data_IF_482644177425
#
_entry.id   IF_482644177425
#
_cell.length_a   1.000
_cell.length_b   1.000
_cell.length_c   1.000
_cell.angle_alpha   90.00
_cell.angle_beta   90.00
_cell.angle_gamma   90.00
#
_symmetry.space_group_name_H-M   'P 1'
#
loop_
_entity.id
_entity.type
_entity.pdbx_description
1 polymer ?
#
# COMPACT_ATOMS: atom_id res chain seq x y z
N UNK A 1 65.30 8.67 -53.72
CA UNK A 1 65.49 7.02 -53.80
C UNK A 1 64.38 6.23 -54.23
N UNK A 2 63.98 5.98 -55.08
CA UNK A 2 62.51 5.02 -55.76
C UNK A 2 61.19 4.93 -54.77
N UNK A 3 60.18 5.01 -55.50
CA UNK A 3 59.03 4.08 -55.84
C UNK A 3 59.52 3.22 -56.37
N UNK A 4 58.38 1.63 -56.77
CA UNK A 4 57.42 1.21 -55.74
C UNK A 4 57.41 -0.30 -55.47
N UNK A 5 56.47 -0.67 -55.06
CA UNK A 5 55.71 -1.76 -54.96
C UNK A 5 54.20 -2.13 -54.88
N UNK A 6 53.46 -2.75 -55.74
CA UNK A 6 52.06 -2.68 -56.08
C UNK A 6 52.05 -4.26 -55.58
N UNK A 7 50.98 -4.45 -54.23
CA UNK A 7 50.91 -5.39 -53.78
C UNK A 7 49.65 -6.41 -54.89
N UNK A 8 50.27 -7.23 -55.42
CA UNK A 8 49.23 -8.27 -56.36
C UNK A 8 48.40 -8.50 -55.89
N UNK A 9 46.79 -9.08 -56.48
CA UNK A 9 45.74 -9.51 -55.88
C UNK A 9 46.15 -11.05 -55.86
N UNK A 10 45.20 -11.94 -55.06
CA UNK A 10 45.78 -13.34 -54.72
C UNK A 10 45.25 -14.10 -56.04
N UNK A 11 46.25 -14.95 -56.60
CA UNK A 11 46.04 -15.67 -57.66
C UNK A 11 44.82 -16.54 -57.55
N UNK A 12 43.73 -16.40 -58.21
CA UNK A 12 42.61 -17.44 -58.40
C UNK A 12 43.15 -18.62 -59.46
N UNK A 13 43.29 -19.36 -58.09
CA UNK A 13 43.37 -21.41 -58.78
C UNK A 13 44.01 -22.08 -57.95
N UNK A 14 43.39 -22.06 -56.41
CA UNK A 14 43.77 -23.42 -55.93
C UNK A 14 42.08 -24.13 -56.01
N UNK A 15 41.73 -25.18 -56.76
CA UNK A 15 40.95 -25.63 -56.13
C UNK A 15 39.88 -26.29 -54.75
N UNK A 16 39.38 -25.42 -54.46
CA UNK A 16 38.67 -25.43 -53.00
C UNK A 16 38.52 -26.77 -52.87
N UNK A 17 39.46 -28.04 -51.44
CA UNK A 17 38.91 -28.35 -51.24
C UNK A 17 37.62 -28.55 -50.73
N UNK A 18 36.52 -29.17 -51.62
CA UNK A 18 34.95 -28.94 -50.82
C UNK A 18 34.84 -29.81 -49.78
N UNK A 19 34.76 -29.05 -48.35
CA UNK A 19 34.88 -29.51 -47.33
C UNK A 19 32.98 -29.57 -47.70
N UNK A 20 32.91 -30.51 -47.89
CA UNK A 20 31.36 -31.12 -47.91
C UNK A 20 30.76 -31.57 -46.63
N UNK A 21 30.71 -29.92 -45.97
CA UNK A 21 29.72 -30.42 -44.46
C UNK A 21 28.31 -31.12 -44.95
N UNK A 22 28.54 -32.67 -44.87
CA UNK A 22 27.68 -33.36 -44.63
C UNK A 22 26.41 -32.90 -43.99
N UNK A 23 25.31 -31.95 -43.84
CA UNK A 23 24.66 -31.85 -43.42
C UNK A 23 23.89 -32.93 -43.00
N UNK A 24 24.43 -33.65 -41.78
CA UNK A 24 23.15 -35.22 -41.77
C UNK A 24 21.37 -34.69 -41.67
N UNK A 25 20.90 -35.26 -42.60
CA UNK A 25 19.61 -34.87 -42.82
C UNK A 25 18.99 -35.12 -41.67
N UNK A 26 18.37 -34.11 -40.91
CA UNK A 26 17.75 -33.80 -40.17
C UNK A 26 16.36 -34.72 -39.78
N UNK A 27 16.88 -35.80 -39.43
CA UNK A 27 15.88 -36.77 -38.58
C UNK A 27 14.44 -35.84 -38.08
N UNK A 28 13.33 -36.26 -38.95
CA UNK A 28 12.27 -35.40 -38.11
C UNK A 28 11.71 -35.97 -36.53
N UNK A 29 11.76 -34.54 -35.93
CA UNK A 29 11.93 -35.08 -34.37
C UNK A 29 10.48 -35.51 -34.53
N UNK A 30 10.52 -36.77 -33.19
CA UNK A 30 9.54 -37.76 -32.91
C UNK A 30 8.22 -36.70 -32.23
N UNK A 31 7.25 -37.12 -32.21
CA UNK A 31 6.00 -36.12 -31.66
C UNK A 31 6.20 -35.73 -29.94
N UNK A 32 7.13 -37.07 -29.60
CA UNK A 32 7.61 -36.38 -28.21
C UNK A 32 8.52 -35.06 -27.83
N UNK A 33 9.44 -35.31 -28.63
CA UNK A 33 10.68 -34.24 -28.90
C UNK A 33 9.73 -33.23 -29.16
N UNK A 34 8.80 -33.14 -30.02
CA UNK A 34 8.07 -31.68 -30.58
C UNK A 34 7.19 -30.98 -29.03
N UNK A 35 6.53 -31.98 -28.57
CA UNK A 35 5.87 -31.68 -27.33
C UNK A 35 6.56 -31.31 -26.07
N UNK A 36 8.04 -32.09 -25.95
CA UNK A 36 8.76 -31.69 -25.19
C UNK A 36 9.72 -29.53 -25.17
N UNK A 37 9.74 -30.18 -26.67
CA UNK A 37 10.06 -28.56 -27.04
C UNK A 37 9.09 -27.49 -26.80
N UNK A 38 7.81 -27.97 -27.13
CA UNK A 38 6.28 -26.76 -27.37
C UNK A 38 6.09 -26.66 -25.43
N UNK A 39 6.70 -27.64 -25.07
CA UNK A 39 6.32 -27.49 -23.26
C UNK A 39 7.48 -26.63 -22.50
N UNK A 40 9.07 -26.61 -23.30
CA UNK A 40 9.50 -25.56 -22.47
C UNK A 40 9.63 -24.43 -23.29
N UNK A 41 9.23 -24.09 -24.42
CA UNK A 41 8.91 -22.78 -24.89
C UNK A 41 8.25 -22.22 -24.57
N UNK A 42 6.96 -22.51 -23.79
CA UNK A 42 5.68 -22.23 -23.21
C UNK A 42 6.25 -21.94 -21.66
N UNK A 43 7.09 -22.49 -21.32
CA UNK A 43 7.48 -22.61 -19.67
C UNK A 43 8.30 -21.13 -20.05
N UNK A 44 9.52 -21.09 -21.04
CA UNK A 44 10.73 -19.94 -21.22
C UNK A 44 9.75 -18.14 -21.62
N UNK A 45 8.48 -19.00 -22.49
CA UNK A 45 7.74 -17.46 -22.66
C UNK A 45 7.32 -16.81 -21.09
N UNK A 46 6.55 -18.01 -20.54
CA UNK A 46 6.19 -17.89 -18.88
C UNK A 46 7.01 -17.35 -17.82
N UNK A 47 8.27 -17.54 -17.79
CA UNK A 47 8.97 -16.71 -17.18
C UNK A 47 9.77 -15.50 -17.70
N UNK A 48 10.05 -15.10 -18.79
CA UNK A 48 9.59 -13.92 -19.25
C UNK A 48 8.75 -12.77 -19.20
N UNK A 49 7.21 -13.46 -19.41
CA UNK A 49 6.36 -12.40 -19.07
C UNK A 49 6.59 -12.31 -16.95
N UNK A 50 6.48 -13.41 -16.31
CA UNK A 50 6.25 -13.29 -15.02
C UNK A 50 7.64 -12.23 -14.78
N UNK A 51 8.89 -12.37 -14.64
CA UNK A 51 9.89 -11.40 -14.49
C UNK A 51 9.64 -10.17 -15.27
N UNK A 52 8.64 -9.65 -16.42
CA UNK A 52 8.49 -8.36 -16.73
C UNK A 52 7.77 -7.75 -15.84
N UNK A 53 6.68 -8.67 -15.46
CA UNK A 53 5.04 -8.64 -14.69
C UNK A 53 5.76 -7.75 -13.42
N UNK A 54 6.30 -9.03 -12.50
CA UNK A 54 7.53 -8.55 -11.37
C UNK A 54 8.05 -7.43 -11.89
N UNK A 55 8.93 -7.38 -12.61
CA UNK A 55 9.74 -5.62 -12.26
C UNK A 55 9.44 -4.55 -12.65
N UNK A 56 7.91 -5.22 -13.37
CA UNK A 56 6.93 -3.44 -13.15
C UNK A 56 6.19 -3.30 -12.26
N UNK A 57 5.38 -4.42 -11.44
CA UNK A 57 4.89 -3.89 -10.42
C UNK A 57 5.58 -3.96 -9.46
N UNK A 58 6.85 -4.57 -9.07
CA UNK A 58 8.02 -3.91 -8.26
C UNK A 58 8.17 -2.98 -8.34
N UNK A 59 8.66 -1.99 -9.41
CA UNK A 59 8.80 -0.25 -9.47
C UNK A 59 7.49 0.51 -9.29
N UNK A 60 6.54 -0.12 -9.82
CA UNK A 60 5.34 1.04 -9.41
C UNK A 60 5.23 0.74 -7.58
N UNK A 61 5.13 -0.33 -6.85
CA UNK A 61 5.28 -0.86 -5.97
C UNK A 61 6.22 -0.45 -5.02
N UNK A 62 7.58 -0.32 -5.00
CA UNK A 62 8.87 -0.24 -4.48
C UNK A 62 8.48 1.50 -4.52
N UNK A 63 8.20 2.92 -5.41
CA UNK A 63 7.93 3.80 -5.32
C UNK A 63 6.98 4.35 -4.56
N UNK A 64 5.92 4.01 -4.37
CA UNK A 64 4.73 3.88 -3.77
C UNK A 64 4.93 3.16 -2.09
N UNK A 65 5.79 2.11 -1.93
CA UNK A 65 6.19 2.11 -0.82
C UNK A 65 7.53 2.65 0.02
N UNK A 66 8.20 3.62 -1.28
CA UNK A 66 8.94 4.39 -0.50
C UNK A 66 8.35 5.70 0.07
N UNK A 67 7.14 6.19 -0.71
CA UNK A 67 7.22 6.96 -0.15
C UNK A 67 5.89 6.87 1.34
N UNK A 68 5.31 6.11 1.31
CA UNK A 68 4.42 5.04 2.64
C UNK A 68 5.86 4.74 3.53
N UNK A 69 6.68 4.25 3.46
CA UNK A 69 7.32 3.69 3.79
C UNK A 69 8.30 5.69 4.67
N UNK A 70 8.77 6.38 3.76
CA UNK A 70 9.13 7.88 4.61
C UNK A 70 8.07 7.96 5.44
N UNK A 71 6.43 8.02 5.04
CA UNK A 71 5.83 8.91 6.15
C UNK A 71 5.31 8.14 7.00
N UNK A 72 5.47 6.60 7.17
CA UNK A 72 5.22 5.73 8.21
C UNK A 72 6.54 6.17 9.40
N UNK A 73 7.68 6.27 9.04
CA UNK A 73 8.85 6.75 9.87
C UNK A 73 8.26 8.02 10.33
N UNK A 74 8.08 8.82 9.15
CA UNK A 74 7.44 10.02 10.34
C UNK A 74 6.33 9.83 11.24
N UNK A 75 5.00 9.11 11.25
CA UNK A 75 4.03 8.47 11.49
C UNK A 75 4.70 7.68 13.06
N UNK A 76 5.83 7.10 13.05
CA UNK A 76 6.52 6.29 14.38
C UNK A 76 6.90 7.05 14.95
N UNK A 77 7.65 8.29 14.47
CA UNK A 77 8.45 9.45 15.44
C UNK A 77 7.24 10.32 16.18
N UNK A 78 5.94 9.70 16.28
CA UNK A 78 4.76 11.30 16.79
C UNK A 78 5.16 11.47 18.27
N UNK A 79 5.37 10.20 18.83
CA UNK A 79 5.24 10.01 20.29
C UNK A 79 7.06 9.88 20.91
N UNK A 80 6.93 10.32 22.00
CA UNK A 80 8.35 9.87 23.13
C UNK A 80 8.86 8.53 23.20
N UNK A 81 9.57 8.02 22.55
CA UNK A 81 11.16 9.10 22.98
C UNK A 81 11.67 10.12 21.74
N UNK A 82 11.84 9.70 20.91
CA UNK A 82 11.73 10.12 19.68
C UNK A 82 10.75 11.05 18.52
N UNK A 83 10.84 12.55 19.44
CA UNK A 83 9.49 12.77 18.83
C UNK A 83 9.79 13.42 17.36
N UNK A 84 9.21 13.71 16.54
CA UNK A 84 9.54 14.94 15.65
C UNK A 84 7.91 15.74 15.54
N UNK A 85 8.69 17.21 16.23
CA UNK A 85 7.84 17.38 16.11
C UNK A 85 7.06 18.12 14.90
N UNK A 86 5.52 17.82 14.69
CA UNK A 86 4.83 18.30 13.84
C UNK A 86 3.98 19.64 13.68
N UNK A 87 5.28 20.76 14.46
CA UNK A 87 4.42 21.99 14.65
C UNK A 87 3.46 22.16 15.40
N UNK A 88 3.30 23.83 15.44
CA UNK A 88 2.52 23.45 16.25
C UNK A 88 0.88 23.94 15.62
N UNK A 89 -0.47 23.13 16.45
CA UNK A 89 -1.78 23.29 15.76
C UNK A 89 -2.01 24.15 15.52
N UNK A 90 -2.76 25.29 14.70
CA UNK A 90 -3.33 26.17 14.55
C UNK A 90 -4.89 25.84 14.99
N UNK A 91 -5.48 26.76 16.22
CA UNK A 91 -6.64 25.86 16.99
C UNK A 91 -7.28 26.96 17.64
N UNK A 92 -8.34 27.06 16.85
CA UNK A 92 -9.61 28.16 16.83
C UNK A 92 -10.87 27.70 17.84
N UNK A 93 -11.00 27.89 18.95
CA UNK A 93 -12.65 27.71 19.86
C UNK A 93 -13.52 28.31 19.54
N UNK A 94 -14.28 28.04 19.24
CA UNK A 94 -16.04 28.53 18.70
C UNK A 94 -17.17 28.34 19.35
N UNK A 95 -18.07 28.84 19.55
CA UNK A 95 -19.45 28.25 20.42
C UNK A 95 -20.46 28.38 19.29
N UNK A 96 -21.38 27.43 18.35
CA UNK A 96 -22.09 27.77 17.49
C UNK A 96 -23.51 27.41 18.41
N UNK A 97 -24.65 28.24 18.15
CA UNK A 97 -25.82 28.40 18.23
C UNK A 97 -26.79 27.41 17.67
N UNK A 98 -27.30 26.58 18.39
CA UNK A 98 -28.12 25.62 17.86
C UNK A 98 -29.18 26.26 17.07
N UNK A 99 -29.86 25.17 15.89
CA UNK A 99 -30.83 25.92 15.18
C UNK A 99 -32.71 25.42 15.98
N UNK A 100 -32.97 26.32 15.64
CA UNK A 100 -34.35 25.65 16.18
C UNK A 100 -35.20 24.65 15.07
N UNK A 101 -35.30 23.57 15.13
CA UNK A 101 -35.53 22.24 16.27
C UNK A 101 -33.92 21.92 16.22
N UNK A 102 -33.77 21.40 17.52
CA UNK A 102 -32.50 21.08 17.75
C UNK A 102 -32.28 19.75 17.06
N UNK A 103 -31.21 19.26 17.13
CA UNK A 103 -30.69 17.48 16.44
C UNK A 103 -30.67 16.87 17.27
N UNK A 104 -31.57 16.29 17.11
CA UNK A 104 -31.95 14.75 17.82
C UNK A 104 -30.95 13.83 18.12
N UNK A 105 -29.87 13.48 17.29
CA UNK A 105 -28.83 12.86 17.32
C UNK A 105 -28.04 13.38 16.72
N UNK A 106 -26.08 12.62 17.48
CA UNK A 106 -24.92 12.84 17.37
C UNK A 106 -24.52 13.26 15.77
N UNK A 107 -25.52 12.39 14.80
CA UNK A 107 -25.36 12.07 13.45
C UNK A 107 -26.28 13.40 12.71
N UNK A 108 -27.43 13.73 13.18
CA UNK A 108 -27.66 14.97 12.58
C UNK A 108 -27.42 15.89 12.90
N UNK A 109 -26.91 16.08 14.34
CA UNK A 109 -25.84 17.33 14.31
C UNK A 109 -24.77 17.33 14.49
N UNK A 110 -23.83 16.76 13.58
CA UNK A 110 -22.88 16.20 12.34
C UNK A 110 -23.25 16.69 11.12
N UNK A 111 -24.63 16.04 11.05
CA UNK A 111 -25.09 16.87 9.13
C UNK A 111 -24.62 18.43 9.51
N UNK A 112 -25.60 18.95 10.08
CA UNK A 112 -25.98 20.01 10.48
C UNK A 112 -25.24 21.24 10.22
N UNK A 113 -24.04 20.73 11.38
CA UNK A 113 -22.56 21.61 11.78
C UNK A 113 -22.02 21.59 10.19
N UNK A 114 -21.67 20.37 9.74
CA UNK A 114 -21.31 20.43 8.44
C UNK A 114 -21.61 21.62 7.36
N UNK A 115 -23.13 21.52 7.42
CA UNK A 115 -23.60 22.56 6.31
C UNK A 115 -23.73 24.21 7.09
N UNK A 116 -23.42 23.95 8.34
CA UNK A 116 -23.64 25.38 9.19
C UNK A 116 -21.72 26.15 8.95
N UNK A 117 -21.40 25.32 9.38
CA UNK A 117 -19.96 25.83 8.76
C UNK A 117 -19.19 25.20 7.51
N UNK A 118 -20.34 25.11 6.08
CA UNK A 118 -19.68 25.11 5.02
C UNK A 118 -18.46 24.20 5.38
N UNK A 119 -18.34 22.69 5.57
CA UNK A 119 -16.94 22.08 5.94
C UNK A 119 -17.65 20.77 5.57
N UNK A 120 -17.01 20.34 4.00
CA UNK A 120 -16.89 18.99 3.51
C UNK A 120 -16.00 18.21 3.74
N UNK A 121 -15.91 17.94 5.13
CA UNK A 121 -14.76 16.75 5.89
C UNK A 121 -15.49 15.64 6.01
N UNK A 122 -15.19 14.55 6.17
CA UNK A 122 -15.67 13.12 6.80
C UNK A 122 -16.03 13.07 7.84
N UNK A 123 -17.25 12.81 8.84
CA UNK A 123 -17.40 12.35 9.98
C UNK A 123 -16.71 11.16 10.06
N UNK A 124 -16.16 11.44 11.24
CA UNK A 124 -15.49 10.18 12.40
C UNK A 124 -16.39 9.53 12.49
N UNK A 125 -15.54 8.79 13.88
CA UNK A 125 -16.27 7.92 14.99
C UNK A 125 -17.09 9.40 15.73
N UNK A 126 -18.34 8.79 16.31
CA UNK A 126 -19.15 9.48 17.13
C UNK A 126 -19.38 9.08 18.49
N UNK A 127 -19.18 9.67 19.43
CA UNK A 127 -19.69 8.98 21.33
C UNK A 127 -20.48 9.72 21.52
N UNK A 128 -21.50 8.74 22.02
CA UNK A 128 -22.52 9.16 23.11
C UNK A 128 -22.18 8.87 24.43
N UNK A 129 -21.92 9.73 25.60
CA UNK A 129 -22.32 9.15 26.54
C UNK A 129 -23.44 9.73 27.28
N UNK A 130 -24.26 8.64 28.27
CA UNK A 130 -25.72 8.59 28.81
C UNK A 130 -25.97 9.80 29.49
N UNK A 131 -27.06 10.37 29.99
CA UNK A 131 -26.46 10.77 31.33
C UNK A 131 -26.44 9.79 32.58
N UNK A 132 -25.32 10.34 33.58
CA UNK A 132 -24.94 9.37 34.37
C UNK A 132 -24.78 10.02 35.73
N UNK A 133 -25.15 9.69 37.05
CA UNK A 133 -24.57 9.90 38.30
C UNK A 133 -23.37 10.31 38.44
N UNK A 134 -22.66 11.06 38.73
CA UNK A 134 -20.97 11.19 38.98
C UNK A 134 -21.26 12.09 40.30
N UNK A 135 -20.40 11.45 41.27
CA UNK A 135 -19.65 12.08 42.39
C UNK A 135 -18.91 13.37 42.36
N UNK A 136 -19.56 14.18 42.88
CA UNK A 136 -18.16 15.56 42.55
C UNK A 136 -18.55 16.34 44.22
N UNK A 137 -17.01 16.05 44.90
CA UNK A 137 -17.02 15.68 46.06
C UNK A 137 -17.87 14.80 46.91
N UNK A 138 -18.38 15.36 47.99
CA UNK A 138 -19.54 14.85 48.98
C UNK A 138 -20.93 14.96 47.97
N UNK A 139 -21.07 15.31 46.89
CA UNK A 139 -22.76 15.52 46.86
C UNK A 139 -23.01 14.66 45.34
N UNK A 140 -23.55 14.28 44.72
CA UNK A 140 -23.73 13.60 43.57
C UNK A 140 -24.79 14.32 42.80
N UNK A 141 -24.30 14.39 41.62
CA UNK A 141 -24.64 15.41 40.57
C UNK A 141 -24.95 14.37 39.06
N UNK A 142 -26.08 14.67 38.48
CA UNK A 142 -26.82 14.37 37.38
C UNK A 142 -25.55 14.61 36.06
N UNK A 143 -24.80 14.53 35.29
CA UNK A 143 -24.26 14.33 34.35
C UNK A 143 -25.54 14.62 33.07
N UNK A 144 -25.53 15.38 32.23
CA UNK A 144 -26.40 15.45 31.16
C UNK A 144 -25.45 14.52 29.86
N UNK A 145 -26.56 14.31 29.08
CA UNK A 145 -26.23 13.16 27.95
C UNK A 145 -24.43 14.05 27.42
N UNK A 146 -23.77 13.28 27.34
CA UNK A 146 -22.73 14.09 26.05
C UNK A 146 -22.49 13.46 25.06
N UNK A 147 -22.21 14.42 23.97
CA UNK A 147 -21.59 13.76 22.79
C UNK A 147 -20.76 14.60 22.02
N UNK A 148 -19.70 13.70 21.72
CA UNK A 148 -18.12 13.96 21.19
C UNK A 148 -18.51 13.39 19.18
N UNK A 149 -18.16 14.31 18.49
CA UNK A 149 -17.90 13.65 17.05
C UNK A 149 -17.05 15.00 16.67
N UNK A 150 -16.44 14.12 15.54
CA UNK A 150 -15.21 14.70 14.77
C UNK A 150 -15.56 14.60 13.31
N UNK A 151 -15.46 16.08 12.41
CA UNK A 151 -15.38 15.93 10.70
C UNK A 151 -14.09 16.13 10.83
N UNK A 152 -13.33 15.40 9.79
CA UNK A 152 -12.05 15.01 9.47
C UNK A 152 -11.97 15.34 7.94
N UNK A 153 -10.73 16.87 7.72
CA UNK A 153 -10.76 17.36 6.65
C UNK A 153 -9.02 16.96 5.98
N UNK A 154 -8.82 17.13 4.96
CA UNK A 154 -7.34 17.19 4.37
C UNK A 154 -6.67 18.47 4.68
N UNK A 155 -7.32 19.83 5.11
CA UNK A 155 -6.58 20.90 5.77
C UNK A 155 -6.72 20.84 6.91
N UNK A 156 -8.00 20.82 7.90
CA UNK A 156 -8.59 20.90 8.80
C UNK A 156 -9.23 19.97 9.38
N UNK A 157 -9.39 19.71 10.99
CA UNK A 157 -10.16 19.24 11.86
C UNK A 157 -11.20 19.96 12.67
N UNK A 158 -12.25 19.44 12.36
CA UNK A 158 -13.55 20.01 13.67
C UNK A 158 -13.57 18.90 14.39
N UNK A 159 -13.46 18.82 15.73
CA UNK A 159 -13.93 18.50 16.80
C UNK A 159 -15.00 19.09 17.45
N UNK A 160 -16.17 18.60 17.92
CA UNK A 160 -17.66 19.34 18.40
C UNK A 160 -18.21 18.52 19.82
N UNK A 161 -18.37 19.21 20.29
CA UNK A 161 -18.87 18.86 22.33
C UNK A 161 -20.04 19.35 21.64
N UNK A 162 -21.16 18.50 22.48
CA UNK A 162 -22.34 19.32 22.94
C UNK A 162 -22.88 18.65 24.61
N UNK A 163 -23.50 19.59 25.01
CA UNK A 163 -24.29 18.70 26.30
C UNK A 163 -25.55 18.92 26.13
N UNK A 164 -26.42 17.79 26.29
CA UNK A 164 -28.10 17.43 25.79
C UNK A 164 -28.70 18.81 26.99
N UNK A 165 -29.09 19.60 26.31
CA UNK A 165 -29.64 20.86 26.94
C UNK A 165 -28.94 21.97 27.12
N UNK A 166 -27.78 22.52 26.41
CA UNK A 166 -27.16 23.49 26.26
C UNK A 166 -27.89 24.14 24.86
N UNK A 167 -28.14 25.57 24.62
CA UNK A 167 -28.41 26.10 23.68
C UNK A 167 -27.14 26.39 22.56
N UNK A 168 -25.98 26.00 22.89
CA UNK A 168 -24.94 26.19 21.85
C UNK A 168 -24.18 24.55 21.89
N UNK A 169 -23.76 24.38 20.74
CA UNK A 169 -22.46 23.42 20.60
C UNK A 169 -20.89 23.68 20.35
N UNK A 170 -19.88 23.33 21.33
CA UNK A 170 -18.74 23.79 21.41
C UNK A 170 -17.95 23.15 20.02
N UNK A 171 -17.12 23.65 19.72
CA UNK A 171 -16.22 23.78 18.29
C UNK A 171 -14.70 24.08 18.28
N UNK A 172 -14.03 23.00 17.88
CA UNK A 172 -12.82 23.43 18.20
C UNK A 172 -12.25 22.31 16.63
N UNK A 173 -11.86 23.62 15.78
CA UNK A 173 -11.18 23.79 14.76
C UNK A 173 -9.41 23.93 14.80
N UNK A 174 -9.04 22.74 14.28
CA UNK A 174 -7.48 22.24 14.04
C UNK A 174 -7.00 22.53 13.15
N UNK A 175 -6.05 23.81 12.33
CA UNK A 175 -5.64 23.58 11.20
C UNK A 175 -4.57 22.44 11.08
N UNK A 176 -4.42 21.63 9.93
CA UNK A 176 -3.32 20.76 9.78
C UNK A 176 -2.15 20.90 9.53
N UNK A 177 -0.99 21.31 9.96
CA UNK A 177 0.29 21.31 9.72
C UNK A 177 1.21 20.54 8.60
N UNK A 178 1.66 20.77 7.96
CA UNK A 178 2.10 19.76 6.89
C UNK A 178 2.69 18.18 7.21
N UNK A 179 3.51 18.14 8.28
CA UNK A 179 3.41 16.83 9.00
C UNK A 179 2.62 15.94 9.51
N UNK A 180 1.38 17.02 10.01
CA UNK A 180 -0.32 16.53 10.10
C UNK A 180 -0.60 16.01 8.84
N UNK A 181 -0.97 16.51 7.41
CA UNK A 181 -1.67 16.41 6.74
C UNK A 181 -1.09 15.12 5.97
N UNK A 182 0.32 15.06 6.08
CA UNK A 182 1.63 13.88 5.80
C UNK A 182 0.94 12.56 6.94
N UNK A 183 0.84 12.78 7.79
CA UNK A 183 0.25 11.79 8.66
C UNK A 183 -1.78 11.11 8.79
N UNK A 184 -1.63 12.25 8.53
CA UNK A 184 -3.49 12.39 8.13
C UNK A 184 -3.45 11.15 6.88
N UNK A 185 -2.85 11.67 5.89
CA UNK A 185 -2.72 11.30 4.47
C UNK A 185 -2.07 9.67 4.59
N UNK A 186 -1.15 9.36 5.03
CA UNK A 186 -0.81 8.16 5.57
C UNK A 186 -1.58 7.08 6.23
N UNK A 187 -2.25 7.32 7.50
CA UNK A 187 -3.59 7.03 7.87
C UNK A 187 -4.83 6.72 7.30
N UNK A 188 -5.35 7.26 5.93
CA UNK A 188 -6.11 7.34 5.37
C UNK A 188 -7.71 8.08 5.86
N UNK A 189 -7.16 8.96 6.90
CA UNK A 189 -8.36 9.91 7.78
C UNK A 189 -8.45 11.03 6.77
N UNK A 190 -10.30 10.83 6.34
CA UNK A 190 -10.77 12.53 5.81
C UNK A 190 -10.20 12.23 4.36
N UNK A 191 -10.03 11.06 3.55
CA UNK A 191 -9.28 11.09 2.36
C UNK A 191 -10.95 10.51 1.93
N UNK A 192 -10.77 10.45 0.36
CA UNK A 192 -12.26 10.08 -0.65
C UNK A 192 -10.95 8.88 -0.98
N UNK A 193 -13.08 8.59 -2.08
CA UNK A 193 -12.52 6.87 -2.72
C UNK A 193 -11.42 6.98 -3.68
N UNK A 194 -11.20 8.04 -4.18
CA UNK A 194 -9.76 7.76 -5.00
C UNK A 194 -8.56 6.77 -4.32
N UNK A 195 -8.33 7.69 -3.27
CA UNK A 195 -7.33 7.69 -2.21
C UNK A 195 -7.21 6.01 -1.77
N UNK A 196 -8.33 5.30 -1.41
CA UNK A 196 -8.77 4.38 -0.65
C UNK A 196 -8.39 3.27 -2.36
N UNK A 197 -8.75 3.76 -3.48
CA UNK A 197 -8.10 2.85 -4.84
C UNK A 197 -6.63 3.29 -4.87
N UNK A 198 -6.32 3.52 -4.49
CA UNK A 198 -4.63 4.55 -4.74
C UNK A 198 -3.93 3.39 -3.80
N UNK A 199 -4.39 3.66 -2.39
CA UNK A 199 -3.79 2.36 -1.47
C UNK A 199 -3.82 1.26 -1.90
N UNK A 200 -5.34 0.62 -2.29
CA UNK A 200 -5.16 -1.25 -3.02
C UNK A 200 -4.13 -1.15 -3.75
N UNK A 201 -4.14 -0.58 -5.08
CA UNK A 201 -3.06 -0.09 -5.52
C UNK A 201 -1.64 -0.84 -4.95
N UNK A 202 -1.37 0.01 -4.04
CA UNK A 202 0.20 -0.63 -3.20
C UNK A 202 -0.27 -2.28 -3.10
N UNK A 203 -1.31 -2.15 -2.14
CA UNK A 203 -1.38 -3.08 -1.08
C UNK A 203 -1.18 -4.99 -2.39
N UNK A 204 -1.98 -4.64 -3.37
CA UNK A 204 -2.06 -5.38 -4.70
C UNK A 204 -0.69 -5.34 -5.57
N UNK A 205 -0.26 -4.57 -5.49
CA UNK A 205 1.30 -4.43 -5.83
C UNK A 205 2.00 -5.23 -4.93
N UNK A 206 2.26 -5.49 -3.65
CA UNK A 206 2.65 -6.05 -2.79
C UNK A 206 2.60 -7.38 -2.86
N UNK A 207 0.74 -7.95 -3.24
CA UNK A 207 0.19 -9.79 -2.97
C UNK A 207 0.75 -9.98 -4.47
N UNK A 208 1.30 -8.79 -5.71
CA UNK A 208 1.57 -9.64 -7.02
C UNK A 208 3.30 -10.15 -6.90
N UNK A 209 3.60 -8.86 -6.20
CA UNK A 209 5.54 -9.38 -5.83
C UNK A 209 5.64 -10.33 -5.37
N UNK A 210 5.17 -10.39 -4.28
CA UNK A 210 5.56 -11.91 -3.30
C UNK A 210 4.93 -13.20 -4.21
N UNK A 211 3.56 -12.82 -5.08
CA UNK A 211 3.39 -14.40 -5.70
C UNK A 211 4.28 -14.45 -6.74
N UNK A 212 4.59 -13.51 -7.31
CA UNK A 212 5.41 -13.69 -9.12
C UNK A 212 6.63 -14.01 -8.10
N UNK A 213 7.50 -13.28 -7.34
CA UNK A 213 8.70 -13.37 -6.18
C UNK A 213 8.75 -15.36 -6.46
N UNK A 214 8.04 -15.67 -5.64
CA UNK A 214 7.84 -17.10 -5.36
C UNK A 214 7.20 -18.08 -6.53
N UNK A 215 6.43 -17.56 -7.33
CA UNK A 215 6.99 -18.44 -8.82
C UNK A 215 7.94 -18.46 -9.63
N UNK A 216 8.35 -17.14 -9.63
CA UNK A 216 10.44 -17.18 -10.39
C UNK A 216 10.76 -17.61 -9.53
N UNK A 217 11.17 -17.58 -8.26
CA UNK A 217 11.81 -19.06 -7.64
C UNK A 217 11.67 -20.05 -7.53
N UNK A 218 10.49 -20.83 -7.72
CA UNK A 218 10.31 -21.88 -7.80
C UNK A 218 10.35 -22.59 -9.43
N UNK A 219 10.28 -21.81 -10.16
CA UNK A 219 10.76 -22.13 -11.40
C UNK A 219 12.01 -21.81 -11.70
N UNK A 220 13.12 -20.96 -11.08
CA UNK A 220 14.52 -20.73 -11.46
C UNK A 220 14.98 -21.86 -10.93
N UNK A 221 14.57 -22.23 -9.25
CA UNK A 221 15.31 -23.32 -8.62
C UNK A 221 14.35 -24.45 -8.85
N UNK A 222 13.92 -25.12 -9.37
CA UNK A 222 12.78 -26.48 -8.98
C UNK A 222 13.40 -27.40 -8.02
N UNK A 223 14.89 -28.01 -8.19
CA UNK A 223 15.68 -28.78 -7.04
C UNK A 223 15.25 -28.61 -6.03
N UNK A 224 15.64 -27.50 -5.72
CA UNK A 224 15.90 -26.25 -4.33
C UNK A 224 14.62 -26.46 -3.54
N UNK A 225 13.19 -25.95 -4.75
CA UNK A 225 12.02 -25.79 -4.11
C UNK A 225 11.33 -26.85 -3.37
N UNK A 226 11.94 -28.15 -4.55
CA UNK A 226 11.00 -29.72 -3.16
C UNK A 226 12.24 -30.31 -2.03
N UNK A 227 13.58 -29.80 -2.22
CA UNK A 227 14.48 -29.88 -0.64
C UNK A 227 13.45 -29.17 0.13
N UNK A 228 13.23 -27.61 0.22
CA UNK A 228 12.46 -26.96 0.86
C UNK A 228 11.21 -26.91 1.56
N UNK A 229 10.11 -27.52 0.55
CA UNK A 229 8.79 -28.34 0.65
C UNK A 229 8.82 -29.36 1.61
N UNK A 230 10.54 -30.54 1.35
CA UNK A 230 10.11 -31.76 2.02
C UNK A 230 10.88 -31.30 3.41
N UNK A 231 12.06 -30.18 3.94
CA UNK A 231 12.19 -29.88 5.06
C UNK A 231 11.48 -29.24 5.84
N UNK A 232 10.56 -28.03 5.06
CA UNK A 232 9.53 -27.40 6.18
C UNK A 232 8.57 -28.40 6.44
N UNK A 233 7.97 -29.16 4.97
CA UNK A 233 7.05 -30.24 5.61
C UNK A 233 7.29 -31.46 6.71
N UNK A 234 8.45 -31.90 6.92
CA UNK A 234 9.13 -32.45 7.78
C UNK A 234 9.05 -32.05 9.58
N UNK A 235 9.44 -30.35 9.24
CA UNK A 235 9.61 -29.69 10.66
C UNK A 235 7.84 -29.32 10.80
N UNK A 236 7.67 -29.12 10.29
CA UNK A 236 6.03 -28.83 10.53
C UNK A 236 4.73 -30.38 10.88
N UNK A 237 5.25 -31.49 10.35
CA UNK A 237 4.85 -32.58 11.03
C UNK A 237 5.55 -33.27 11.99
N UNK A 238 6.43 -33.10 12.03
CA UNK A 238 7.51 -32.79 13.70
C UNK A 238 6.96 -31.99 14.99
N UNK A 239 7.14 -31.04 14.46
CA UNK A 239 6.16 -30.22 15.66
C UNK A 239 4.85 -30.78 15.89
N UNK A 240 3.60 -30.87 14.81
CA UNK A 240 2.47 -31.11 15.07
C UNK A 240 2.56 -32.66 16.21
N UNK A 241 3.55 -33.50 15.45
CA UNK A 241 3.28 -35.19 16.33
C UNK A 241 3.90 -34.26 17.67
N UNK A 242 4.83 -33.77 17.99
CA UNK A 242 5.79 -33.23 19.35
C UNK A 242 4.42 -32.53 19.79
N UNK A 243 3.90 -31.93 19.62
CA UNK A 243 2.56 -31.23 20.32
C UNK A 243 1.48 -31.80 20.45
N UNK A 244 1.04 -33.35 19.95
CA UNK A 244 0.39 -34.19 20.48
C UNK A 244 0.44 -34.77 21.92
#
# INVERSE_FOLDING_TARGET
MNAPETIDPPKTGMPRAGVTVLHPAGRPLSDDELAARRQRSRRATFIKWLRKVHGWVGLWGAVLGLLFGVTGVLLNHRAPPLKISTGEPQVEEMQIALPDPVPKTPAAMTKWLQQELHFDGKPGRMRKEPAQAVAWGDKRVMQPEHWQFGVFGPHQNLQAEYWVGNGYVSVKRTGNTFLTTLNNLHRGVGMNLGWVLLMDTIAGSLILLSLTGVLLWTELNKRRTVGVVLVVGSVAAALAAGLT
#
